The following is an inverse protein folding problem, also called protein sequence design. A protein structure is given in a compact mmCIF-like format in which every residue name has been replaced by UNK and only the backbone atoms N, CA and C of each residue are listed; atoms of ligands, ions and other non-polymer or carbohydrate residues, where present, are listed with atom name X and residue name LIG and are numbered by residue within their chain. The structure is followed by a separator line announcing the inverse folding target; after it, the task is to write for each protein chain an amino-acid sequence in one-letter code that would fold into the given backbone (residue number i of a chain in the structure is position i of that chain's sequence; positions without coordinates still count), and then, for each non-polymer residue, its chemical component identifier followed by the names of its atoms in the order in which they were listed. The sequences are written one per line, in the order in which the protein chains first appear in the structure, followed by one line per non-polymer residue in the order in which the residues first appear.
data_IF_120802854938
#
_entry.id   IF_120802854938
#
_cell.length_a   1.000
_cell.length_b   1.000
_cell.length_c   1.000
_cell.angle_alpha   90.00
_cell.angle_beta   90.00
_cell.angle_gamma   90.00
#
_symmetry.space_group_name_H-M   'P 1'
#
loop_
_entity.id
_entity.type
_entity.pdbx_description
1 polymer ?
#
# COMPACT_ATOMS: atom_id res chain seq x y z
N UNK A 1 29.49 4.03 -36.96
CA UNK A 1 28.19 4.14 -36.60
C UNK A 1 28.81 5.13 -35.18
N UNK A 2 28.20 6.75 -35.64
CA UNK A 2 28.75 7.29 -34.25
C UNK A 2 27.84 7.21 -33.42
N UNK A 3 28.98 7.09 -32.17
CA UNK A 3 28.19 6.87 -30.53
C UNK A 3 27.13 7.99 -30.61
N UNK A 4 26.00 7.83 -30.34
CA UNK A 4 25.44 8.68 -29.74
C UNK A 4 25.38 8.94 -27.75
N UNK A 5 26.23 10.04 -27.94
CA UNK A 5 26.58 10.61 -26.59
C UNK A 5 25.04 10.72 -25.09
N UNK A 6 24.81 10.08 -24.61
CA UNK A 6 23.89 10.14 -23.88
C UNK A 6 23.73 11.69 -22.95
N UNK A 7 24.62 12.44 -23.27
CA UNK A 7 24.50 13.85 -22.59
C UNK A 7 23.61 14.88 -23.50
N UNK A 8 24.33 14.61 -24.97
CA UNK A 8 23.89 14.95 -25.76
C UNK A 8 22.30 14.95 -26.27
N UNK A 9 21.49 13.56 -25.80
CA UNK A 9 19.89 13.31 -25.23
C UNK A 9 19.38 13.84 -24.06
N UNK A 10 20.34 14.18 -23.65
CA UNK A 10 20.00 14.89 -22.11
C UNK A 10 19.60 15.83 -22.35
N UNK A 11 20.60 16.87 -23.04
CA UNK A 11 20.37 18.66 -23.15
C UNK A 11 19.06 18.85 -24.18
N UNK A 12 18.86 17.28 -25.15
CA UNK A 12 17.82 17.67 -25.83
C UNK A 12 16.57 17.62 -25.21
N UNK A 13 16.54 16.77 -24.56
CA UNK A 13 15.16 16.80 -23.66
C UNK A 13 14.92 17.56 -22.38
N UNK A 14 16.03 18.22 -22.09
CA UNK A 14 15.55 19.82 -21.60
C UNK A 14 15.40 20.72 -22.29
N UNK A 15 16.04 20.77 -23.19
CA UNK A 15 15.72 21.80 -24.66
C UNK A 15 13.83 22.05 -24.86
N UNK A 16 13.40 20.95 -25.11
CA UNK A 16 12.41 20.14 -25.27
C UNK A 16 11.07 20.61 -24.28
N UNK A 17 11.45 20.72 -22.67
CA UNK A 17 10.36 20.73 -21.69
C UNK A 17 10.89 22.05 -21.11
N UNK A 18 11.96 22.79 -21.55
CA UNK A 18 12.23 24.31 -21.27
C UNK A 18 10.61 25.40 -21.46
N UNK A 19 9.52 25.08 -21.70
CA UNK A 19 8.58 26.00 -21.96
C UNK A 19 7.31 26.26 -21.31
N UNK A 20 7.30 25.68 -20.05
CA UNK A 20 6.16 25.44 -18.93
C UNK A 20 7.09 25.76 -17.57
N UNK A 21 7.49 26.84 -17.26
CA UNK A 21 7.74 27.50 -16.01
C UNK A 21 7.71 29.22 -16.17
N UNK A 22 6.76 29.86 -15.82
CA UNK A 22 6.98 31.25 -15.76
C UNK A 22 5.82 31.75 -15.77
N UNK A 23 4.79 31.73 -14.94
CA UNK A 23 4.01 32.67 -13.78
C UNK A 23 3.40 32.30 -12.62
N UNK A 24 3.61 33.09 -11.58
CA UNK A 24 3.39 32.48 -10.06
C UNK A 24 2.00 33.69 -10.14
N UNK A 25 1.03 33.23 -9.08
CA UNK A 25 0.12 33.78 -8.50
C UNK A 25 -1.40 34.75 -9.19
N UNK A 26 -2.30 33.81 -8.78
CA UNK A 26 -3.41 34.08 -8.47
C UNK A 26 -4.76 33.08 -7.82
N UNK A 27 -5.17 33.37 -6.65
CA UNK A 27 -6.46 32.46 -6.43
C UNK A 27 -7.37 33.39 -7.73
N UNK A 28 -8.75 32.12 -8.33
CA UNK A 28 -9.78 32.38 -7.96
C UNK A 28 -10.30 31.10 -9.17
N UNK A 29 -11.23 30.37 -8.83
CA UNK A 29 -12.29 29.70 -9.02
C UNK A 29 -12.35 29.25 -10.39
N UNK A 30 -11.86 28.24 -11.24
CA UNK A 30 -12.35 27.67 -12.25
C UNK A 30 -12.60 26.13 -12.10
N UNK A 31 -14.12 25.69 -12.52
CA UNK A 31 -14.80 24.87 -12.65
C UNK A 31 -14.24 23.87 -13.18
N UNK A 32 -13.92 22.46 -13.41
CA UNK A 32 -13.64 21.48 -13.89
C UNK A 32 -14.42 20.27 -14.19
N UNK A 33 -15.82 20.43 -14.51
CA UNK A 33 -16.91 19.58 -14.60
C UNK A 33 -16.81 19.00 -15.68
N UNK A 34 -16.55 18.01 -16.35
CA UNK A 34 -17.60 16.62 -16.56
C UNK A 34 -16.68 15.96 -17.44
N UNK A 35 -16.35 14.14 -17.14
CA UNK A 35 -17.78 13.59 -16.39
C UNK A 35 -17.48 12.14 -16.13
N UNK A 36 -17.92 11.55 -14.93
CA UNK A 36 -17.64 10.65 -14.11
C UNK A 36 -18.82 9.76 -14.32
N UNK A 37 -17.63 8.31 -14.75
CA UNK A 37 -18.12 6.90 -14.87
C UNK A 37 -17.69 6.58 -13.25
N UNK A 38 -18.20 7.14 -12.27
CA UNK A 38 -19.81 6.45 -11.56
C UNK A 38 -20.00 5.10 -11.11
N UNK A 39 -19.12 4.22 -10.38
CA UNK A 39 -18.71 4.07 -9.24
C UNK A 39 -17.83 3.16 -8.48
N UNK A 40 -17.37 4.42 -8.13
CA UNK A 40 -16.45 4.71 -6.65
C UNK A 40 -17.39 3.83 -5.64
N UNK A 41 -18.11 2.31 -5.68
CA UNK A 41 -17.91 1.80 -4.45
C UNK A 41 -17.37 2.40 -2.99
N UNK A 42 -18.22 3.51 -2.44
CA UNK A 42 -17.89 4.11 -1.21
C UNK A 42 -16.99 3.26 -0.50
N UNK A 43 -16.05 2.64 -0.72
CA UNK A 43 -15.80 1.31 -0.06
C UNK A 43 -14.99 1.63 1.42
N UNK A 44 -16.15 0.93 2.14
CA UNK A 44 -16.71 0.96 3.39
C UNK A 44 -15.59 0.92 4.57
N UNK A 45 -14.07 0.56 3.55
CA UNK A 45 -12.39 0.54 4.35
C UNK A 45 -11.80 2.03 4.97
N UNK A 46 -13.07 2.70 5.50
CA UNK A 46 -13.15 3.87 6.47
C UNK A 46 -12.80 3.02 7.54
N UNK A 47 -12.95 2.54 7.74
CA UNK A 47 -13.05 1.81 9.78
C UNK A 47 -11.71 1.62 9.72
N UNK A 48 -11.12 2.86 10.98
CA UNK A 48 -10.23 3.08 11.70
C UNK A 48 -8.75 3.73 11.32
N UNK A 49 -8.90 3.31 9.82
CA UNK A 49 -7.20 4.09 9.59
C UNK A 49 -7.30 5.44 9.75
N UNK A 50 -8.43 6.85 9.93
CA UNK A 50 -8.12 7.86 10.03
C UNK A 50 -7.36 8.26 11.33
N UNK A 51 -7.74 7.22 12.38
CA UNK A 51 -7.28 7.19 13.78
C UNK A 51 -5.86 6.87 14.05
N UNK A 52 -4.92 6.57 12.81
CA UNK A 52 -3.62 6.48 13.41
C UNK A 52 -2.36 7.09 12.62
N UNK A 53 -1.96 8.24 13.80
CA UNK A 53 -1.27 9.50 13.63
C UNK A 53 -0.15 8.65 12.35
N UNK A 54 0.16 7.20 12.43
CA UNK A 54 1.26 7.18 11.37
C UNK A 54 0.98 6.60 10.25
N UNK A 55 0.17 6.82 9.78
CA UNK A 55 -0.99 6.05 8.56
C UNK A 55 -0.15 8.15 7.62
N UNK A 56 -0.76 9.02 8.43
CA UNK A 56 -0.12 10.24 7.73
C UNK A 56 1.45 10.56 7.92
N UNK A 57 2.30 10.50 8.77
CA UNK A 57 3.88 10.71 9.48
C UNK A 57 4.27 9.39 8.22
N UNK A 58 4.15 8.28 7.95
CA UNK A 58 4.59 7.31 7.05
C UNK A 58 3.97 7.47 5.90
N UNK A 59 3.38 8.85 5.24
CA UNK A 59 2.66 8.87 4.05
C UNK A 59 3.09 8.11 2.68
N UNK A 60 4.47 8.29 2.19
CA UNK A 60 5.55 7.27 1.39
C UNK A 60 5.24 5.93 1.78
N UNK A 61 4.98 5.39 2.86
CA UNK A 61 5.21 3.82 3.16
C UNK A 61 4.16 3.53 2.93
N UNK A 62 2.55 3.98 3.54
CA UNK A 62 1.21 3.88 2.90
C UNK A 62 0.79 4.02 1.77
N UNK A 63 1.69 4.97 0.89
CA UNK A 63 1.74 4.89 -0.57
C UNK A 63 1.99 3.52 -1.44
N UNK A 64 3.01 3.14 -0.81
CA UNK A 64 3.48 1.50 -1.07
C UNK A 64 2.47 0.58 -1.08
N UNK A 65 1.96 0.53 -0.12
CA UNK A 65 0.50 -0.37 0.18
C UNK A 65 -1.04 -0.05 -0.53
N UNK A 66 -0.87 1.51 -0.84
CA UNK A 66 -2.14 1.34 -1.73
C UNK A 66 -1.40 1.08 -3.46
N UNK A 67 0.22 1.57 -3.47
CA UNK A 67 0.21 0.30 -4.88
C UNK A 67 0.29 -0.98 -5.02
N UNK A 68 0.19 -1.73 -4.19
CA UNK A 68 0.47 -3.28 -3.94
C UNK A 68 -1.07 -3.61 -3.99
N UNK A 69 -1.85 -2.79 -3.37
CA UNK A 69 -3.33 -2.88 -3.25
C UNK A 69 -3.80 -2.86 -5.09
N UNK A 70 -3.50 -1.96 -5.59
CA UNK A 70 -3.79 -1.81 -6.96
C UNK A 70 -3.20 -2.89 -7.84
N UNK A 71 -2.05 -3.13 -7.47
CA UNK A 71 -1.24 -3.72 -8.83
C UNK A 71 -1.83 -5.27 -8.11
N UNK A 72 -2.33 -5.93 -7.15
CA UNK A 72 -3.14 -7.31 -6.72
C UNK A 72 -4.45 -6.77 -7.61
N UNK A 73 -5.31 -6.26 -7.77
CA UNK A 73 -6.44 -5.76 -8.06
C UNK A 73 -6.03 -5.61 -9.94
N UNK A 74 -5.81 -4.88 -10.27
CA UNK A 74 -5.39 -5.32 -11.54
C UNK A 74 -4.28 -6.43 -12.35
N UNK A 75 -3.54 -7.21 -11.57
CA UNK A 75 -3.03 -8.59 -11.76
C UNK A 75 -4.16 -9.93 -11.87
N UNK A 76 -5.10 -9.53 -11.15
CA UNK A 76 -6.35 -10.88 -11.54
C UNK A 76 -7.32 -9.81 -13.08
N UNK A 77 -6.87 -8.66 -13.31
CA UNK A 77 -8.17 -8.29 -13.79
C UNK A 77 -7.08 -8.51 -15.61
N UNK A 78 -5.88 -8.54 -15.84
CA UNK A 78 -4.92 -9.11 -16.80
C UNK A 78 -4.37 -10.07 -17.17
N UNK A 79 -3.65 -10.52 -15.80
CA UNK A 79 -3.27 -12.07 -15.82
C UNK A 79 -3.61 -12.90 -14.48
N UNK A 80 -4.79 -13.39 -14.76
CA UNK A 80 -5.38 -14.39 -14.23
C UNK A 80 -5.01 -15.34 -13.65
N UNK A 81 -4.29 -16.27 -14.33
CA UNK A 81 -4.00 -17.26 -14.37
C UNK A 81 -2.62 -16.89 -13.56
N UNK A 82 -1.32 -16.12 -13.45
CA UNK A 82 -0.77 -15.58 -12.73
C UNK A 82 -1.03 -15.23 -11.19
N UNK A 83 -2.45 -15.36 -10.90
CA UNK A 83 -2.64 -14.47 -9.75
C UNK A 83 -2.22 -15.50 -8.38
N UNK A 84 -1.56 -16.73 -9.19
CA UNK A 84 -1.10 -17.62 -7.76
C UNK A 84 0.62 -17.22 -7.11
N UNK A 85 1.00 -16.28 -7.75
CA UNK A 85 1.80 -15.26 -7.05
C UNK A 85 1.51 -14.27 -5.59
N UNK A 86 -0.19 -13.87 -6.42
CA UNK A 86 -0.34 -13.12 -5.15
C UNK A 86 -0.65 -13.65 -4.03
N UNK A 87 -1.32 -15.25 -3.86
CA UNK A 87 -1.64 -16.14 -3.42
C UNK A 87 -0.21 -15.90 -2.28
N UNK A 88 0.91 -16.46 -3.17
CA UNK A 88 2.35 -17.08 -2.53
C UNK A 88 2.45 -15.48 -1.71
N UNK A 89 2.61 -14.65 -2.06
CA UNK A 89 2.76 -12.79 -1.26
C UNK A 89 1.55 -13.04 -0.31
N UNK A 90 0.80 -13.36 -0.47
CA UNK A 90 -0.59 -12.96 1.00
C UNK A 90 0.28 -14.09 2.18
N UNK A 91 0.83 -15.65 1.78
CA UNK A 91 1.18 -16.49 2.63
C UNK A 91 2.39 -16.59 3.37
N UNK A 92 3.13 -15.33 2.55
CA UNK A 92 4.49 -14.78 3.22
C UNK A 92 4.39 -13.87 3.92
N UNK A 93 3.27 -12.51 3.73
CA UNK A 93 2.74 -11.63 4.72
C UNK A 93 1.82 -12.33 6.19
N UNK A 94 1.27 -13.49 5.64
CA UNK A 94 1.02 -14.40 7.17
C UNK A 94 1.74 -14.61 7.90
N UNK A 95 2.93 -15.41 7.69
CA UNK A 95 4.31 -15.42 8.29
C UNK A 95 4.73 -14.53 9.20
N UNK A 96 4.49 -13.15 8.16
CA UNK A 96 5.66 -11.60 8.39
C UNK A 96 4.93 -11.32 9.49
N UNK A 97 3.52 -11.20 9.73
CA UNK A 97 2.46 -11.05 10.80
C UNK A 97 2.87 -11.83 12.47
N UNK A 98 2.56 -13.06 11.68
CA UNK A 98 2.88 -14.18 12.95
C UNK A 98 4.10 -13.83 13.71
N UNK A 99 5.10 -13.58 12.97
CA UNK A 99 6.67 -13.30 13.66
C UNK A 99 6.50 -11.60 14.07
N UNK A 100 5.80 -10.70 13.49
CA UNK A 100 6.01 -9.51 14.61
C UNK A 100 4.74 -9.61 15.42
N UNK A 101 3.69 -10.00 15.89
CA UNK A 101 3.08 -10.45 17.05
C UNK A 101 3.82 -11.43 17.97
N UNK A 102 4.47 -12.38 17.41
CA UNK A 102 5.22 -12.96 18.69
C UNK A 102 6.66 -12.26 19.18
N UNK A 103 7.13 -11.77 18.40
CA UNK A 103 8.29 -10.34 18.93
C UNK A 103 7.72 -9.37 19.50
N UNK A 104 6.25 -9.00 19.07
CA UNK A 104 6.12 -7.94 19.81
C UNK A 104 5.53 -8.17 21.28
N UNK A 105 4.87 -9.66 21.68
CA UNK A 105 4.77 -9.90 22.68
C UNK A 105 6.18 -10.35 23.82
N UNK A 106 7.03 -11.22 23.11
CA UNK A 106 8.32 -11.29 23.62
C UNK A 106 9.12 -10.05 24.30
N UNK A 107 9.12 -8.92 23.40
CA UNK A 107 9.17 -7.51 23.98
C UNK A 107 8.84 -7.31 25.00
N UNK A 108 7.41 -6.79 24.49
CA UNK A 108 6.90 -6.49 25.77
C UNK A 108 6.61 -7.36 27.15
N UNK A 109 7.03 -8.65 27.11
CA UNK A 109 7.40 -9.58 28.15
C UNK A 109 8.54 -9.27 28.97
N UNK A 110 9.82 -9.16 28.48
CA UNK A 110 10.75 -8.34 29.03
C UNK A 110 10.89 -7.15 29.07
N UNK A 111 9.85 -5.85 28.67
CA UNK A 111 9.88 -5.00 29.16
C UNK A 111 8.98 -4.90 30.55
N UNK A 112 8.00 -5.53 31.09
CA UNK A 112 7.95 -6.30 31.79
C UNK A 112 8.47 -7.01 32.81
N UNK A 113 9.49 -7.80 32.49
CA UNK A 113 10.08 -8.23 33.75
C UNK A 113 11.83 -7.31 34.26
N UNK A 114 12.10 -6.39 33.45
CA UNK A 114 12.98 -5.43 34.05
C UNK A 114 12.76 -4.35 35.15
N UNK A 115 11.84 -4.52 35.65
CA UNK A 115 10.99 -3.38 36.42
C UNK A 115 11.36 -2.06 36.37
N UNK A 116 10.91 -1.18 37.22
CA UNK A 116 10.17 -0.19 37.11
C UNK A 116 11.41 1.05 36.55
N UNK A 117 12.71 0.34 36.93
CA UNK A 117 13.70 1.71 36.30
C UNK A 117 13.81 1.85 34.77
N UNK A 118 14.12 0.25 34.08
CA UNK A 118 14.50 -0.08 32.87
C UNK A 118 12.63 0.43 32.14
N UNK A 119 11.65 0.64 32.40
CA UNK A 119 10.31 0.76 32.19
C UNK A 119 9.64 2.25 31.82
N UNK A 120 10.42 3.06 32.72
CA UNK A 120 10.25 4.27 32.75
C UNK A 120 11.49 5.26 31.70
N UNK A 121 12.44 4.97 31.76
CA UNK A 121 13.45 5.39 30.93
C UNK A 121 13.39 4.78 29.66
N UNK A 122 12.93 4.30 28.88
CA UNK A 122 12.47 3.49 27.90
C UNK A 122 11.02 3.52 27.02
N UNK A 123 10.27 3.97 28.24
CA UNK A 123 8.92 4.04 27.96
C UNK A 123 8.27 4.25 26.73
N UNK A 124 8.71 5.79 26.62
CA UNK A 124 8.11 6.21 25.22
C UNK A 124 9.04 5.27 23.88
N UNK A 125 10.08 4.83 24.06
CA UNK A 125 10.56 3.96 22.65
C UNK A 125 9.86 2.48 23.07
N UNK A 126 9.27 1.85 23.98
CA UNK A 126 8.21 1.03 24.05
C UNK A 126 7.29 1.30 23.14
N UNK A 127 6.46 2.46 23.65
CA UNK A 127 5.09 2.97 22.89
C UNK A 127 5.36 3.26 21.46
N UNK A 128 6.28 3.93 21.21
CA UNK A 128 6.47 4.01 19.51
C UNK A 128 7.00 2.77 18.84
N UNK A 129 7.50 1.93 19.34
CA UNK A 129 7.37 0.55 18.74
C UNK A 129 6.45 -0.30 18.47
N UNK A 130 5.55 -0.04 19.76
CA UNK A 130 4.58 -0.66 19.79
C UNK A 130 3.13 -0.31 18.75
N UNK A 131 3.82 1.10 18.36
CA UNK A 131 2.80 2.10 17.47
C UNK A 131 3.13 1.55 16.33
N UNK A 132 4.49 1.48 16.01
CA UNK A 132 4.76 1.17 14.50
C UNK A 132 4.68 -0.76 14.15
N UNK A 133 4.64 -1.29 15.22
CA UNK A 133 4.01 -3.00 15.12
C UNK A 133 3.11 -3.09 14.84
N UNK A 134 1.99 -2.30 15.32
CA UNK A 134 0.72 -1.94 14.86
C UNK A 134 0.33 -1.75 14.22
N UNK A 135 1.01 -0.75 13.14
CA UNK A 135 0.72 -0.45 12.29
C UNK A 135 1.09 -0.91 11.03
N UNK A 136 2.34 -1.46 11.05
CA UNK A 136 2.81 -2.68 9.65
C UNK A 136 2.05 -3.47 9.43
N UNK A 137 1.85 -4.18 11.00
CA UNK A 137 0.64 -5.70 11.09
C UNK A 137 -0.46 -5.38 9.98
N UNK A 138 -1.34 -4.51 10.83
CA UNK A 138 -2.64 -3.87 10.06
C UNK A 138 -2.40 -3.44 8.59
N UNK A 139 -1.64 -2.77 8.05
CA UNK A 139 -1.11 -2.97 6.76
C UNK A 139 -0.92 -3.83 6.12
N UNK A 140 -0.10 -5.19 6.26
CA UNK A 140 0.14 -6.21 6.01
C UNK A 140 -1.89 -6.73 5.76
N UNK A 141 -2.34 -6.92 6.80
CA UNK A 141 -3.48 -7.39 7.17
C UNK A 141 -4.81 -6.72 6.08
N UNK A 142 -4.53 -5.35 5.76
CA UNK A 142 -5.14 -5.01 4.48
C UNK A 142 -5.04 -6.08 3.31
N UNK A 143 -3.94 -5.91 3.16
CA UNK A 143 -3.62 -6.73 1.64
C UNK A 143 -3.79 -7.94 1.85
N UNK A 144 -3.15 -9.19 2.78
CA UNK A 144 -4.29 -10.17 2.57
C UNK A 144 -5.82 -10.40 2.23
N UNK A 145 -6.38 -9.54 3.34
CA UNK A 145 -7.90 -9.09 3.55
C UNK A 145 -8.19 -9.23 1.80
N UNK A 146 -7.57 -8.05 1.21
CA UNK A 146 -8.10 -7.36 -0.22
C UNK A 146 -7.59 -9.64 -1.34
N UNK A 147 -6.33 -9.98 -1.09
CA UNK A 147 -5.89 -11.27 -2.05
C UNK A 147 -7.04 -11.90 -1.68
N UNK A 148 -7.28 -12.03 -0.63
CA UNK A 148 -8.71 -13.10 -0.25
C UNK A 148 -9.94 -12.88 -1.13
N UNK A 149 -10.49 -11.62 -0.47
CA UNK A 149 -11.56 -11.36 -1.19
C UNK A 149 -11.11 -11.73 -3.01
N UNK A 150 -10.25 -11.17 -3.81
CA UNK A 150 -9.66 -11.26 -5.34
C UNK A 150 -9.74 -12.69 -5.27
N UNK A 151 -9.39 -13.76 -4.65
CA UNK A 151 -9.09 -15.12 -5.20
C UNK A 151 -10.63 -15.24 -4.82
N UNK A 152 -11.35 -15.20 -4.31
CA UNK A 152 -12.57 -15.73 -4.33
C UNK A 152 -13.53 -15.38 -5.49
N UNK A 153 -13.55 -14.10 -5.79
CA UNK A 153 -13.77 -13.25 -7.44
C UNK A 153 -13.31 -13.88 -8.25
N UNK A 154 -12.23 -14.17 -8.58
CA UNK A 154 -11.64 -15.57 -9.64
C UNK A 154 -12.27 -16.69 -9.17
N UNK A 155 -11.95 -17.47 -8.64
CA UNK A 155 -12.87 -18.54 -8.68
C UNK A 155 -14.44 -18.76 -9.06
N UNK A 156 -14.84 -17.70 -8.10
CA UNK A 156 -16.30 -17.26 -8.78
C UNK A 156 -16.56 -17.04 -10.72
N UNK A 157 -15.70 -16.49 -10.76
CA UNK A 157 -15.72 -15.92 -12.33
C UNK A 157 -15.17 -17.12 -13.12
N UNK A 158 -13.96 -17.99 -12.84
CA UNK A 158 -13.90 -19.20 -13.47
C UNK A 158 -15.23 -20.60 -13.57
N UNK A 159 -16.23 -20.25 -12.31
CA UNK A 159 -17.22 -21.28 -12.56
C UNK A 159 -18.24 -20.46 -13.32
N UNK A 160 -18.93 -19.14 -13.43
CA UNK A 160 -19.58 -18.99 -14.39
C UNK A 160 -18.90 -19.38 -16.07
N UNK A 161 -17.73 -19.13 -16.17
CA UNK A 161 -17.29 -19.35 -17.66
C UNK A 161 -17.56 -20.99 -18.16
N UNK A 162 -17.44 -21.68 -17.46
CA UNK A 162 -17.49 -23.38 -17.71
C UNK A 162 -18.80 -23.37 -17.42
N UNK A 163 -19.62 -22.54 -17.22
CA UNK A 163 -21.45 -23.11 -17.27
C UNK A 163 -22.06 -22.59 -18.33
N UNK A 164 -21.44 -21.74 -19.14
CA UNK A 164 -21.28 -21.03 -20.59
C UNK A 164 -20.77 -21.77 -21.39
N UNK A 165 -20.19 -22.64 -21.12
CA UNK A 165 -20.17 -23.41 -22.27
C UNK A 165 -19.93 -24.69 -23.07
N UNK A 166 -21.00 -24.86 -22.38
CA UNK A 166 -21.91 -26.32 -22.06
C UNK A 166 -23.51 -26.21 -22.89
#
# INVERSE_FOLDING_TARGET
MKPTNPMAQLEQWKANHKATSNNETKNELVKNTQGNVGSETKNKYQGKLYANPLAFKFAQLTRQFKLILDSNRKCLEVYPDDFHHKLKMRDEMVDLIDRLKAGGKLFNALAKSQGITFCRDNQSTLKDFNQANGYLIHKFEEVITQINRLNIERIEGEKLQGVSNE
#
